data_IF_220995003139
#
_entry.id   IF_220995003139
#
_cell.length_a   1.000
_cell.length_b   1.000
_cell.length_c   1.000
_cell.angle_alpha   90.00
_cell.angle_beta   90.00
_cell.angle_gamma   90.00
#
_symmetry.space_group_name_H-M   'P 1'
#
loop_
_entity.id
_entity.type
_entity.pdbx_description
1 polymer ?
#
# COMPACT_ATOMS: atom_id res chain seq x y z
N UNK A 1 -41.22 21.95 -4.16
CA UNK A 1 -41.81 21.62 -2.68
C UNK A 1 -40.86 19.74 -2.38
N UNK A 2 -39.61 20.24 -1.62
CA UNK A 2 -38.93 19.53 -1.28
C UNK A 2 -39.16 18.25 -0.03
N UNK A 3 -40.19 17.15 -0.19
CA UNK A 3 -40.53 16.03 1.10
C UNK A 3 -39.51 16.21 1.52
N UNK A 4 -38.99 16.47 2.58
CA UNK A 4 -38.09 15.65 3.10
C UNK A 4 -39.09 13.95 3.67
N UNK A 5 -38.01 12.85 3.64
CA UNK A 5 -38.89 12.12 4.80
C UNK A 5 -37.29 10.89 4.46
N UNK A 6 -36.97 10.14 5.34
CA UNK A 6 -36.21 9.13 5.88
C UNK A 6 -34.56 9.08 6.36
N UNK A 7 -34.48 10.09 7.71
CA UNK A 7 -33.28 9.16 8.31
C UNK A 7 -33.91 8.05 8.14
N UNK A 8 -32.49 7.16 7.77
CA UNK A 8 -32.46 5.49 7.53
C UNK A 8 -31.85 5.32 9.13
N UNK A 9 -32.47 5.70 10.36
CA UNK A 9 -31.92 4.90 11.80
C UNK A 9 -31.16 3.41 11.29
N UNK A 10 -30.19 3.11 11.40
CA UNK A 10 -29.28 1.77 11.40
C UNK A 10 -29.66 0.88 12.24
N UNK A 11 -31.32 0.44 12.05
CA UNK A 11 -32.05 -0.89 12.86
C UNK A 11 -31.47 -1.84 12.91
N UNK A 12 -30.45 -2.16 11.56
CA UNK A 12 -30.32 -3.49 10.95
C UNK A 12 -29.43 -4.46 11.99
N UNK A 13 -28.61 -3.70 13.42
CA UNK A 13 -27.90 -4.31 13.77
C UNK A 13 -28.57 -5.18 15.27
N UNK A 14 -29.64 -5.16 15.28
CA UNK A 14 -30.04 -6.24 16.76
C UNK A 14 -30.73 -7.74 15.93
N UNK A 15 -30.78 -8.06 14.66
CA UNK A 15 -30.89 -9.35 14.25
C UNK A 15 -29.73 -10.26 14.25
N UNK A 16 -29.21 -9.95 14.76
CA UNK A 16 -27.51 -11.04 14.87
C UNK A 16 -27.53 -11.12 16.28
N UNK A 17 -28.03 -12.29 17.22
CA UNK A 17 -27.51 -12.49 18.18
C UNK A 17 -26.15 -12.88 18.48
N UNK A 18 -25.02 -12.55 17.91
CA UNK A 18 -24.10 -13.04 17.82
C UNK A 18 -23.37 -13.39 19.70
N UNK A 19 -23.06 -14.73 20.13
CA UNK A 19 -22.76 -14.61 20.98
C UNK A 19 -21.49 -13.99 21.49
N UNK A 20 -21.14 -13.91 22.90
CA UNK A 20 -19.65 -13.65 23.39
C UNK A 20 -18.95 -14.66 22.59
N UNK A 21 -19.14 -16.07 22.86
CA UNK A 21 -18.85 -17.13 22.30
C UNK A 21 -18.09 -17.21 21.16
N UNK A 22 -19.01 -16.66 20.17
CA UNK A 22 -18.59 -16.38 18.73
C UNK A 22 -17.51 -15.42 18.41
N UNK A 23 -18.01 -14.63 19.17
CA UNK A 23 -16.80 -13.11 18.76
C UNK A 23 -15.28 -13.52 19.06
N UNK A 24 -15.37 -14.55 20.61
CA UNK A 24 -14.02 -14.85 20.72
C UNK A 24 -13.64 -15.83 20.13
N UNK A 25 -14.32 -16.91 19.45
CA UNK A 25 -14.04 -17.85 18.43
C UNK A 25 -13.42 -17.05 17.22
N UNK A 26 -14.09 -16.36 16.71
CA UNK A 26 -14.23 -15.69 15.73
C UNK A 26 -12.21 -15.26 15.92
N UNK A 27 -12.53 -14.41 16.76
CA UNK A 27 -10.90 -13.48 17.50
C UNK A 27 -9.83 -14.69 17.50
N UNK A 28 -10.29 -15.81 17.94
CA UNK A 28 -8.89 -17.01 18.22
C UNK A 28 -8.47 -17.55 16.18
N UNK A 29 -9.80 -17.58 15.73
CA UNK A 29 -8.93 -18.06 13.91
C UNK A 29 -8.68 -17.12 13.49
N UNK A 30 -8.84 -15.78 13.73
CA UNK A 30 -7.94 -14.46 13.28
C UNK A 30 -6.46 -14.67 13.96
N UNK A 31 -5.99 -14.56 15.29
CA UNK A 31 -4.74 -15.09 15.36
C UNK A 31 -4.20 -16.74 14.87
N UNK A 32 -4.72 -17.45 15.22
CA UNK A 32 -4.39 -18.85 14.01
C UNK A 32 -4.01 -18.18 12.79
N UNK A 33 -4.55 -17.39 12.10
CA UNK A 33 -4.37 -17.02 11.04
C UNK A 33 -3.14 -16.26 10.38
N UNK A 34 -2.87 -15.26 11.52
CA UNK A 34 -2.28 -14.37 11.47
C UNK A 34 -1.21 -14.97 11.87
N UNK A 35 -0.86 -16.10 12.85
CA UNK A 35 0.46 -16.79 12.70
C UNK A 35 0.69 -17.21 11.64
N UNK A 36 0.21 -18.09 10.78
CA UNK A 36 0.49 -18.86 9.86
C UNK A 36 0.52 -17.51 8.32
N UNK A 37 0.66 -16.38 8.60
CA UNK A 37 0.70 -15.66 7.68
C UNK A 37 1.71 -15.23 7.62
N UNK A 38 2.31 -14.32 6.12
CA UNK A 38 3.51 -13.41 5.99
C UNK A 38 2.86 -12.00 6.35
N UNK A 39 3.99 -11.48 6.86
CA UNK A 39 4.39 -10.41 7.21
C UNK A 39 2.91 -9.08 6.62
N UNK A 40 2.89 -9.41 5.14
CA UNK A 40 2.15 -7.97 4.46
C UNK A 40 0.45 -8.40 5.12
N UNK A 41 -0.03 -9.61 5.22
CA UNK A 41 -1.45 -10.36 5.22
C UNK A 41 -1.22 -10.18 6.65
N UNK A 42 -0.47 -10.21 7.36
CA UNK A 42 -0.24 -10.09 9.06
C UNK A 42 -0.66 -8.56 9.42
N UNK A 43 -0.05 -7.38 8.53
CA UNK A 43 -0.48 -6.38 8.89
C UNK A 43 -2.01 -6.12 8.53
N UNK A 44 -2.17 -6.21 7.43
CA UNK A 44 -3.76 -6.82 6.67
C UNK A 44 -4.91 -7.34 7.52
N UNK A 45 -4.46 -8.48 8.43
CA UNK A 45 -5.95 -8.69 9.31
C UNK A 45 -5.53 -7.39 10.53
N UNK A 46 -4.45 -7.58 11.29
CA UNK A 46 -5.03 -6.61 11.90
C UNK A 46 -5.63 -5.04 11.64
N UNK A 47 -6.02 -4.73 10.35
CA UNK A 47 -7.09 -3.91 10.39
C UNK A 47 -8.51 -3.93 10.73
N UNK A 48 -8.82 -5.02 10.73
CA UNK A 48 -9.81 -5.51 10.98
C UNK A 48 -10.51 -5.71 12.76
N UNK A 49 -9.43 -5.27 13.42
CA UNK A 49 -9.31 -5.30 15.08
C UNK A 49 -10.29 -3.65 15.28
N UNK A 50 -10.73 -3.81 16.77
CA UNK A 50 -11.36 -2.90 17.20
C UNK A 50 -10.86 -1.46 17.39
N UNK A 51 -11.34 -0.18 16.97
CA UNK A 51 -10.82 0.86 16.74
C UNK A 51 -9.78 1.61 17.99
N UNK A 52 -10.46 1.28 19.35
CA UNK A 52 -10.34 1.26 20.62
C UNK A 52 -9.10 0.27 21.65
N UNK A 53 -8.51 -0.84 20.55
CA UNK A 53 -7.76 -1.43 20.63
C UNK A 53 -6.48 -0.47 20.70
N UNK A 54 -5.85 -0.65 21.64
CA UNK A 54 -4.16 0.02 21.78
C UNK A 54 -3.03 -0.72 20.97
N UNK A 55 -2.10 -0.45 20.27
CA UNK A 55 -0.68 -0.99 19.69
C UNK A 55 -0.26 -2.30 20.28
N UNK A 56 0.35 -1.60 21.69
CA UNK A 56 0.84 -2.83 22.42
C UNK A 56 0.20 -4.06 22.49
N UNK A 57 -1.59 -3.66 22.72
CA UNK A 57 -2.66 -4.78 23.46
C UNK A 57 -2.62 -5.29 21.82
N UNK A 58 -3.27 -4.64 20.52
CA UNK A 58 -2.77 -5.72 19.62
C UNK A 58 -1.33 -6.58 19.47
N UNK A 59 -0.53 -5.92 19.33
CA UNK A 59 0.70 -6.50 18.80
C UNK A 59 1.25 -8.05 20.37
N UNK A 60 0.89 -7.77 21.73
CA UNK A 60 0.92 -8.30 22.72
C UNK A 60 -0.57 -10.18 22.37
N UNK A 61 -1.33 -9.67 21.58
CA UNK A 61 -2.45 -10.58 21.69
C UNK A 61 -2.28 -11.45 20.74
N UNK A 62 -2.01 -10.90 19.48
CA UNK A 62 -1.60 -11.64 18.43
C UNK A 62 -0.27 -12.01 17.74
N UNK A 63 0.83 -11.60 18.76
CA UNK A 63 2.22 -12.09 18.84
C UNK A 63 3.21 -11.26 18.21
N UNK A 64 2.70 -10.33 17.28
CA UNK A 64 3.01 -9.48 16.34
C UNK A 64 3.95 -8.40 17.06
N UNK A 65 4.93 -7.49 16.11
CA UNK A 65 5.35 -6.64 16.55
C UNK A 65 4.78 -5.26 16.59
N UNK A 66 4.95 -4.15 17.24
CA UNK A 66 4.18 -2.70 17.83
C UNK A 66 4.51 -2.23 16.32
N UNK A 67 5.23 -2.48 15.02
CA UNK A 67 5.33 -1.82 14.36
C UNK A 67 4.77 -2.11 13.46
N UNK A 68 3.95 -3.48 13.14
CA UNK A 68 3.14 -4.18 12.56
C UNK A 68 2.00 -3.71 13.01
N UNK A 69 1.71 -3.41 14.13
CA UNK A 69 0.18 -2.93 14.57
C UNK A 69 0.65 -1.14 14.45
N UNK A 70 1.22 -0.81 14.57
CA UNK A 70 1.06 0.87 13.81
C UNK A 70 0.72 0.97 12.41
N UNK A 71 1.62 0.21 11.94
CA UNK A 71 1.26 0.28 10.63
C UNK A 71 -0.05 0.07 9.74
N UNK A 72 -1.08 -1.10 10.84
CA UNK A 72 -1.98 -1.46 9.89
C UNK A 72 -3.04 -0.36 11.06
N UNK A 73 -3.18 0.16 11.66
CA UNK A 73 -3.53 1.43 12.18
C UNK A 73 -3.47 2.22 10.93
N UNK A 74 -2.09 2.91 10.58
CA UNK A 74 -2.28 3.58 9.04
C UNK A 74 -2.39 3.12 8.08
N UNK A 75 -2.79 1.70 8.19
CA UNK A 75 -3.11 1.17 6.71
C UNK A 75 -5.06 1.53 7.09
N UNK A 76 -5.68 1.23 8.64
CA UNK A 76 -7.01 1.15 8.02
C UNK A 76 -7.46 2.53 7.58
N UNK A 77 -6.86 3.54 8.93
CA UNK A 77 -6.89 5.02 8.41
C UNK A 77 -7.05 5.11 6.99
N UNK A 78 -6.52 4.50 5.96
CA UNK A 78 -5.91 5.32 4.69
C UNK A 78 -6.75 4.60 4.12
N UNK A 79 -7.08 3.63 4.03
CA UNK A 79 -8.00 2.90 3.05
C UNK A 79 -9.20 1.81 3.77
N UNK A 80 -9.18 1.74 5.41
CA UNK A 80 -10.16 0.75 5.84
C UNK A 80 -10.08 -0.42 6.44
N UNK A 81 -10.91 -1.20 6.58
CA UNK A 81 -10.52 -2.75 6.95
C UNK A 81 -10.08 -3.46 5.76
N UNK A 82 -9.34 -4.37 5.93
CA UNK A 82 -8.55 -5.07 4.69
C UNK A 82 -7.48 -4.45 3.75
N UNK A 83 -7.46 -3.34 4.21
CA UNK A 83 -6.44 -2.50 3.30
C UNK A 83 -5.53 -3.21 3.12
N UNK A 84 -4.63 -3.60 1.89
CA UNK A 84 -3.07 -3.84 1.21
C UNK A 84 -2.50 -3.08 1.60
N UNK A 85 -1.47 -3.23 2.45
CA UNK A 85 0.24 -2.59 2.43
C UNK A 85 0.62 -2.34 1.07
N UNK A 86 0.93 -1.20 0.53
CA UNK A 86 1.52 -1.05 -0.69
C UNK A 86 2.96 -1.70 -0.99
N UNK A 87 2.73 -2.96 -2.13
CA UNK A 87 4.31 -3.24 -2.02
C UNK A 87 5.53 -2.53 -2.66
N UNK A 88 6.10 -2.15 -1.81
CA UNK A 88 7.15 -1.29 -2.30
C UNK A 88 8.21 -2.69 -2.98
N UNK A 89 7.61 -3.35 -4.03
CA UNK A 89 8.30 -3.91 -5.11
C UNK A 89 9.30 -2.71 -6.42
N UNK A 90 10.57 -3.19 -5.82
CA UNK A 90 11.42 -2.57 -6.85
C UNK A 90 12.32 -1.01 -6.42
N UNK A 91 12.67 -0.15 -7.11
CA UNK A 91 13.33 1.07 -7.44
C UNK A 91 11.98 1.74 -8.04
N UNK A 92 11.33 2.61 -6.75
CA UNK A 92 10.53 3.48 -7.31
C UNK A 92 11.49 3.97 -8.33
N UNK A 93 10.87 4.33 -9.68
CA UNK A 93 11.22 4.90 -11.02
C UNK A 93 11.66 6.94 -10.52
N UNK A 94 13.03 7.16 -11.05
CA UNK A 94 12.81 8.20 -10.62
C UNK A 94 11.46 9.62 -11.05
N UNK A 95 11.43 10.63 -10.57
CA UNK A 95 11.07 11.79 -11.25
C UNK A 95 11.26 11.90 -12.82
N UNK A 96 10.61 11.48 -13.72
CA UNK A 96 10.75 12.17 -14.92
C UNK A 96 11.57 13.67 -14.91
N UNK A 97 11.55 14.91 -14.07
CA UNK A 97 11.99 16.09 -13.94
C UNK A 97 13.77 15.63 -13.37
N UNK A 98 13.71 15.07 -12.58
CA UNK A 98 14.70 14.80 -11.69
C UNK A 98 15.87 14.05 -12.95
N UNK A 99 15.46 12.79 -13.95
CA UNK A 99 15.68 12.08 -15.31
C UNK A 99 16.30 12.85 -15.96
N UNK A 100 15.45 13.94 -16.19
CA UNK A 100 16.17 15.28 -17.18
C UNK A 100 16.77 15.80 -16.75
N UNK A 101 16.91 16.32 -15.72
CA UNK A 101 18.04 17.07 -14.61
C UNK A 101 19.38 16.53 -14.79
N UNK A 102 19.22 14.88 -14.44
CA UNK A 102 20.32 14.39 -14.97
C UNK A 102 21.01 14.13 -16.12
N UNK A 103 20.21 13.83 -17.12
CA UNK A 103 20.41 13.83 -18.57
C UNK A 103 21.13 15.15 -18.81
N UNK A 104 20.59 16.33 -18.66
CA UNK A 104 21.01 17.69 -19.07
C UNK A 104 22.43 18.06 -18.22
N UNK A 105 22.58 17.64 -16.97
CA UNK A 105 23.67 17.92 -16.02
C UNK A 105 25.15 17.27 -16.63
N UNK A 106 24.81 15.57 -17.16
CA UNK A 106 25.53 15.11 -17.77
C UNK A 106 26.03 15.24 -19.20
N UNK A 107 25.42 15.46 -20.14
CA UNK A 107 25.31 15.97 -21.20
C UNK A 107 25.72 17.84 -21.92
N UNK A 108 25.57 18.44 -20.59
CA UNK A 108 25.96 19.63 -20.48
C UNK A 108 27.58 20.03 -21.26
N UNK A 109 27.61 20.61 -22.32
CA UNK A 109 29.01 21.16 -22.42
C UNK A 109 29.90 21.49 -21.39
N UNK A 110 29.30 21.98 -20.41
CA UNK A 110 30.06 22.89 -19.49
C UNK A 110 30.71 21.13 -18.04
N UNK A 111 29.94 20.55 -18.61
CA UNK A 111 30.57 19.26 -17.11
C UNK A 111 30.89 18.15 -17.90
N UNK A 112 30.24 17.63 -19.30
CA UNK A 112 30.89 16.82 -20.25
C UNK A 112 32.40 17.12 -20.51
N UNK A 113 33.10 16.79 -19.74
CA UNK A 113 34.74 16.68 -20.31
C UNK A 113 34.40 15.47 -21.53
N UNK A 114 34.80 16.40 -22.57
CA UNK A 114 35.09 15.77 -24.17
C UNK A 114 36.37 14.59 -23.38
N UNK A 115 36.27 13.08 -23.00
CA UNK A 115 36.71 12.45 -23.35
C UNK A 115 37.56 11.61 -24.60
N UNK A 116 38.50 11.52 -25.11
CA UNK A 116 38.79 10.79 -26.64
C UNK A 116 37.93 9.52 -26.56
N UNK A 117 37.21 9.13 -25.66
CA UNK A 117 36.41 7.67 -25.85
C UNK A 117 35.12 7.88 -25.81
N UNK A 118 34.33 8.40 -26.55
CA UNK A 118 32.91 8.68 -26.71
C UNK A 118 32.71 6.99 -27.40
N UNK A 119 32.38 5.70 -26.52
CA UNK A 119 31.60 4.88 -26.78
C UNK A 119 30.54 5.52 -27.26
N UNK A 120 29.85 4.84 -28.91
CA UNK A 120 28.81 4.81 -29.31
C UNK A 120 27.57 4.14 -28.61
N UNK A 121 26.74 4.60 -27.79
CA UNK A 121 25.56 3.22 -27.22
C UNK A 121 24.65 3.64 -28.03
N UNK A 122 24.22 2.97 -29.60
CA UNK A 122 23.99 2.37 -30.60
C UNK A 122 22.33 2.20 -29.63
N UNK A 123 21.52 2.97 -29.10
CA UNK A 123 20.19 2.97 -29.28
C UNK A 123 19.61 3.10 -30.10
N UNK A 124 19.15 1.93 -31.15
CA UNK A 124 18.85 1.97 -32.27
C UNK A 124 17.23 1.70 -31.91
N UNK A 125 16.67 2.95 -31.88
CA UNK A 125 15.25 3.23 -32.03
C UNK A 125 14.54 3.64 -33.87
N UNK A 126 14.61 1.83 -33.97
CA UNK A 126 13.91 1.76 -35.57
C UNK A 126 12.96 2.53 -35.68
N UNK A 127 12.96 3.72 -36.54
CA UNK A 127 11.48 4.83 -36.88
C UNK A 127 12.10 4.44 -38.33
N UNK A 128 10.98 3.22 -39.08
CA UNK A 128 10.94 2.75 -40.22
C UNK A 128 9.91 3.96 -40.57
N UNK A 129 10.71 5.21 -40.92
CA UNK A 129 9.69 5.92 -42.10
C UNK A 129 9.60 5.36 -43.21
N UNK A 130 8.16 4.54 -43.61
CA UNK A 130 7.40 4.69 -44.99
C UNK A 130 7.67 5.80 -45.66
N UNK A 131 8.20 6.35 -46.75
CA UNK A 131 7.61 7.04 -47.69
C UNK A 131 8.32 6.87 -48.79
N UNK A 132 7.66 6.24 -49.81
CA UNK A 132 8.00 6.83 -50.85
C UNK A 132 7.12 5.53 -51.95
N UNK A 133 6.28 5.55 -52.75
CA UNK A 133 5.84 5.23 -53.95
C UNK A 133 4.12 5.58 -54.39
#
# INVERSE_FOLDING_TARGET
>A
MPSSLHDEKPEIFNSLNVSIDDAVSILNHLRELFSSSDSNEQKRLLTMLPPHWARDRMANWFGGSEHQARHSVDLRTAGGIFSKPEDRRGNKSLDEQIELALHNFYTSDEVSRETSYKKQVGWNHQLTNNLND
#
